data_IF_768490839134
#
_entry.id   IF_768490839134
#
_cell.length_a   1.000
_cell.length_b   1.000
_cell.length_c   1.000
_cell.angle_alpha   90.00
_cell.angle_beta   90.00
_cell.angle_gamma   90.00
#
_symmetry.space_group_name_H-M   'P 1'
#
loop_
_entity.id
_entity.type
_entity.pdbx_description
1 polymer ?
#
# COMPACT_ATOMS: atom_id res chain seq x y z
N UNK A 1 -39.31 7.64 -41.65
CA UNK A 1 -40.96 8.05 -40.83
C UNK A 1 -40.66 8.28 -39.63
N UNK A 2 -41.32 8.93 -39.04
CA UNK A 2 -41.62 9.85 -37.37
C UNK A 2 -42.21 9.20 -36.43
N UNK A 3 -41.78 8.46 -35.63
CA UNK A 3 -42.67 8.54 -34.06
C UNK A 3 -42.04 8.82 -33.07
N UNK A 4 -42.42 10.12 -32.55
CA UNK A 4 -42.23 10.46 -30.87
C UNK A 4 -43.04 9.89 -30.31
N UNK A 5 -42.91 9.35 -29.03
CA UNK A 5 -43.49 8.85 -28.28
C UNK A 5 -43.05 9.96 -26.89
N UNK A 6 -43.72 10.76 -26.36
CA UNK A 6 -43.45 11.54 -24.98
C UNK A 6 -44.63 10.72 -24.08
N UNK A 7 -44.88 10.04 -22.94
CA UNK A 7 -45.00 10.55 -21.91
C UNK A 7 -44.07 10.01 -20.11
N UNK A 8 -44.22 10.75 -19.36
CA UNK A 8 -45.24 11.65 -18.53
C UNK A 8 -44.59 11.61 -17.20
N UNK A 9 -44.41 13.11 -16.49
CA UNK A 9 -44.25 12.83 -15.19
C UNK A 9 -44.47 12.16 -14.24
N UNK A 10 -44.01 12.00 -12.86
CA UNK A 10 -44.97 11.71 -11.96
C UNK A 10 -43.79 12.01 -10.61
N UNK A 11 -44.53 13.21 -10.17
CA UNK A 11 -43.86 13.90 -8.96
C UNK A 11 -44.61 13.21 -7.79
N UNK A 12 -44.27 12.61 -6.72
CA UNK A 12 -44.72 12.68 -5.34
C UNK A 12 -43.59 13.19 -4.58
N UNK A 13 -44.00 14.20 -3.73
CA UNK A 13 -43.27 14.76 -2.18
C UNK A 13 -44.27 14.10 -1.20
N UNK A 14 -43.35 13.68 -0.55
CA UNK A 14 -44.21 13.28 1.19
C UNK A 14 -43.06 13.41 2.11
N UNK A 15 -43.53 15.18 2.90
CA UNK A 15 -42.18 15.42 4.00
C UNK A 15 -42.46 14.49 5.38
N UNK A 16 -41.92 14.40 5.82
CA UNK A 16 -42.15 13.91 7.26
C UNK A 16 -40.97 14.40 8.06
N UNK A 17 -41.07 15.87 9.41
CA UNK A 17 -40.30 15.93 10.39
C UNK A 17 -40.55 15.03 11.63
N UNK A 18 -39.77 14.56 12.14
CA UNK A 18 -40.02 14.55 13.42
C UNK A 18 -37.81 14.94 14.38
N UNK A 19 -38.52 15.90 15.16
CA UNK A 19 -37.04 16.14 15.74
C UNK A 19 -37.63 15.24 17.46
N UNK A 20 -36.52 14.68 17.63
CA UNK A 20 -36.48 14.68 18.82
C UNK A 20 -34.96 14.55 19.62
N UNK A 21 -34.77 15.67 20.73
CA UNK A 21 -33.50 16.05 21.80
C UNK A 21 -33.31 16.07 22.91
N UNK A 22 -32.33 15.81 22.98
CA UNK A 22 -31.26 16.09 24.26
C UNK A 22 -31.30 14.42 24.73
N UNK A 23 -29.62 14.48 26.19
CA UNK A 23 -28.92 15.18 26.25
C UNK A 23 -27.64 14.57 26.80
N UNK A 24 -26.74 15.47 26.76
CA UNK A 24 -25.82 15.73 27.19
C UNK A 24 -24.87 14.72 28.56
N UNK A 25 -23.80 14.55 27.78
CA UNK A 25 -22.68 14.52 28.85
C UNK A 25 -21.00 14.78 28.35
N UNK A 26 -20.44 15.48 28.68
CA UNK A 26 -19.21 16.07 28.00
C UNK A 26 -17.86 15.44 29.06
N UNK A 27 -16.86 15.22 27.86
CA UNK A 27 -15.48 14.99 29.13
C UNK A 27 -14.56 15.46 28.01
N UNK A 28 -13.90 16.52 27.97
CA UNK A 28 -12.94 17.21 27.05
C UNK A 28 -11.49 16.22 27.98
N UNK A 29 -10.91 15.43 26.79
CA UNK A 29 -9.80 15.76 26.26
C UNK A 29 -9.09 16.19 25.79
N UNK A 30 -8.21 17.11 25.61
CA UNK A 30 -7.69 17.58 24.99
C UNK A 30 -6.28 17.05 24.68
N UNK A 31 -6.28 16.53 23.02
CA UNK A 31 -5.05 16.10 22.22
C UNK A 31 -4.43 16.57 21.32
N UNK A 32 -3.68 17.57 21.37
CA UNK A 32 -2.74 18.52 20.93
C UNK A 32 -2.86 17.81 19.50
N UNK A 33 -2.93 18.51 18.36
CA UNK A 33 -2.77 18.49 17.07
C UNK A 33 -1.33 18.86 16.65
N UNK A 34 -0.46 17.23 16.64
CA UNK A 34 0.80 17.69 15.82
C UNK A 34 0.48 17.71 14.46
N UNK A 35 0.36 18.50 13.69
CA UNK A 35 0.49 18.89 11.90
C UNK A 35 1.96 18.11 11.58
N UNK A 36 1.93 16.93 11.68
CA UNK A 36 3.37 16.35 10.94
C UNK A 36 3.20 15.93 9.37
N UNK A 37 2.73 17.03 8.09
CA UNK A 37 2.85 16.64 7.12
C UNK A 37 4.04 15.74 6.66
N UNK A 38 4.01 14.46 6.83
CA UNK A 38 4.55 13.36 6.49
C UNK A 38 3.86 12.54 5.15
N UNK A 39 4.25 12.53 3.97
CA UNK A 39 4.24 12.16 3.25
C UNK A 39 3.85 10.36 3.26
N UNK A 40 2.49 10.49 2.93
CA UNK A 40 2.06 8.48 3.60
C UNK A 40 2.96 7.49 3.13
N UNK A 41 3.40 6.76 3.96
CA UNK A 41 4.02 4.97 4.12
C UNK A 41 4.55 4.85 5.30
N UNK A 42 4.79 3.84 5.67
CA UNK A 42 5.15 3.43 6.95
C UNK A 42 6.70 3.51 6.89
N UNK A 43 7.01 4.34 7.47
CA UNK A 43 8.54 4.26 7.83
C UNK A 43 8.99 3.30 8.80
N UNK A 44 10.53 3.02 8.68
CA UNK A 44 10.88 1.72 9.73
C UNK A 44 10.40 2.03 11.09
N UNK A 45 10.18 3.33 11.69
CA UNK A 45 10.04 3.27 13.03
C UNK A 45 8.17 3.93 13.07
N UNK A 46 7.46 3.93 12.39
CA UNK A 46 6.07 4.67 12.13
C UNK A 46 5.53 3.61 13.00
N UNK A 47 4.40 3.54 13.71
CA UNK A 47 3.27 2.92 14.34
C UNK A 47 2.06 2.52 13.23
N UNK A 48 2.31 1.68 13.11
CA UNK A 48 0.75 1.35 11.59
C UNK A 48 0.02 0.71 12.36
N UNK A 49 -1.12 1.10 12.35
CA UNK A 49 -2.63 0.51 12.50
C UNK A 49 -3.30 -0.17 11.65
N UNK A 50 -3.65 -1.46 11.39
CA UNK A 50 -4.80 -2.37 10.65
C UNK A 50 -5.50 -3.13 11.36
N UNK A 51 -6.49 -2.96 10.15
CA UNK A 51 -7.76 -3.89 10.58
C UNK A 51 -7.17 -5.47 10.31
N UNK A 52 -8.06 -6.47 11.20
CA UNK A 52 -7.84 -8.09 11.74
C UNK A 52 -7.87 -8.38 10.53
N UNK A 53 -9.25 -7.98 9.74
CA UNK A 53 -9.82 -8.13 8.21
C UNK A 53 -8.91 -8.54 6.78
N UNK A 54 -8.47 -6.65 7.04
CA UNK A 54 -7.75 -6.71 5.69
C UNK A 54 -6.30 -7.00 5.87
N UNK A 55 -5.71 -7.63 7.22
CA UNK A 55 -4.63 -7.94 7.71
C UNK A 55 -4.67 -9.48 7.55
N UNK A 56 -5.62 -10.21 7.36
CA UNK A 56 -6.24 -11.79 7.50
C UNK A 56 -6.72 -11.64 5.72
N UNK A 57 -6.72 -10.96 4.76
CA UNK A 57 -6.41 -11.13 3.35
C UNK A 57 -5.60 -10.73 3.35
N UNK A 58 -4.34 -9.80 3.64
CA UNK A 58 -2.81 -9.97 3.00
C UNK A 58 -2.40 -11.15 2.90
N UNK A 59 -2.78 -11.96 4.02
CA UNK A 59 -2.10 -13.30 4.49
C UNK A 59 -2.52 -14.46 3.70
N UNK A 60 -3.93 -14.27 3.41
CA UNK A 60 -4.31 -15.24 2.41
C UNK A 60 -3.82 -14.77 0.91
N UNK A 61 -3.71 -13.71 0.62
CA UNK A 61 -3.14 -13.62 -0.54
C UNK A 61 -2.13 -14.22 -0.93
N UNK A 62 -1.04 -13.64 -0.10
CA UNK A 62 0.49 -14.32 0.07
C UNK A 62 0.19 -15.66 0.14
N UNK A 63 -0.77 -16.66 0.53
CA UNK A 63 -0.95 -18.10 0.82
C UNK A 63 -1.35 -18.78 0.03
N UNK A 64 -2.49 -17.89 -1.31
CA UNK A 64 -2.96 -18.56 -1.86
C UNK A 64 -2.39 -19.84 -3.13
N UNK A 65 -2.70 -20.71 -3.53
CA UNK A 65 -2.62 -21.62 -4.42
C UNK A 65 -1.68 -21.00 -5.74
N UNK A 66 -2.24 -19.87 -6.39
CA UNK A 66 -1.94 -19.36 -7.29
C UNK A 66 -1.38 -18.20 -7.15
N UNK A 67 -1.04 -17.81 -6.19
CA UNK A 67 -0.05 -16.26 -5.57
C UNK A 67 1.05 -16.39 -6.60
N UNK A 68 0.47 -14.74 -7.27
CA UNK A 68 2.09 -14.01 -7.52
C UNK A 68 3.16 -14.13 -6.85
N UNK A 69 3.08 -13.94 -5.65
CA UNK A 69 3.38 -13.53 -4.65
C UNK A 69 5.39 -14.89 -4.50
N UNK A 70 5.84 -14.53 -4.49
CA UNK A 70 6.83 -15.23 -3.89
C UNK A 70 8.34 -15.08 -2.85
N UNK A 71 7.75 -15.28 -1.81
CA UNK A 71 8.68 -15.58 -0.75
C UNK A 71 10.29 -14.74 -1.04
N UNK A 72 11.10 -13.64 -0.52
CA UNK A 72 12.15 -13.53 -0.91
C UNK A 72 12.71 -12.73 0.72
N UNK A 73 13.40 -13.03 1.02
CA UNK A 73 15.05 -12.49 2.37
C UNK A 73 15.68 -11.06 1.25
N UNK A 74 15.62 -9.99 2.65
CA UNK A 74 16.65 -9.03 1.94
C UNK A 74 17.96 -9.72 1.29
N UNK A 75 18.41 -10.64 1.61
CA UNK A 75 19.86 -11.04 1.46
C UNK A 75 19.51 -11.69 -0.10
N UNK A 76 18.47 -12.10 -0.07
CA UNK A 76 18.06 -12.53 -1.83
C UNK A 76 18.32 -11.03 -2.33
N UNK A 77 17.81 -10.46 -1.70
CA UNK A 77 17.06 -8.83 -2.62
C UNK A 77 18.84 -8.47 -3.44
N UNK A 78 19.84 -8.30 -2.36
CA UNK A 78 20.95 -7.99 -2.43
C UNK A 78 21.72 -8.53 -3.47
N UNK A 79 21.38 -10.27 -3.70
CA UNK A 79 22.16 -11.40 -4.27
C UNK A 79 21.58 -11.05 -5.77
N UNK A 80 20.27 -10.49 -5.80
CA UNK A 80 19.81 -9.99 -7.24
C UNK A 80 20.28 -9.12 -7.99
N UNK A 81 20.66 -7.80 -7.29
CA UNK A 81 21.63 -6.84 -7.25
C UNK A 81 22.73 -7.31 -8.00
N UNK A 82 23.76 -8.19 -7.48
CA UNK A 82 24.97 -8.42 -7.82
C UNK A 82 25.28 -8.96 -8.48
N UNK A 83 24.12 -10.07 -8.68
CA UNK A 83 23.74 -11.51 -10.11
C UNK A 83 23.63 -10.72 -11.19
N UNK A 84 22.95 -9.14 -11.22
CA UNK A 84 22.26 -8.74 -12.57
C UNK A 84 21.33 -9.52 -12.76
N UNK A 85 20.34 -9.88 -11.88
CA UNK A 85 19.10 -10.30 -12.29
C UNK A 85 17.82 -9.61 -12.23
N UNK A 86 16.98 -9.57 -12.66
CA UNK A 86 15.79 -9.06 -13.45
C UNK A 86 14.65 -9.64 -12.35
N UNK A 87 13.93 -8.50 -11.46
CA UNK A 87 12.73 -9.47 -10.40
C UNK A 87 11.75 -7.64 -10.88
N UNK A 88 10.78 -8.24 -10.22
CA UNK A 88 9.56 -7.30 -9.59
C UNK A 88 9.65 -7.44 -7.94
N UNK A 89 9.95 -6.67 -7.43
CA UNK A 89 10.10 -6.20 -5.78
C UNK A 89 8.79 -6.10 -5.33
N UNK A 90 8.47 -6.42 -4.21
CA UNK A 90 7.06 -6.20 -3.05
C UNK A 90 7.83 -6.06 -1.76
N UNK A 91 8.06 -4.64 -1.13
CA UNK A 91 8.40 -4.78 0.30
C UNK A 91 7.26 -4.38 1.13
N UNK A 92 6.53 -5.29 2.59
CA UNK A 92 5.66 -4.73 2.48
C UNK A 92 5.63 -5.73 3.95
N UNK A 93 4.80 -5.12 5.02
CA UNK A 93 4.29 -6.36 5.93
C UNK A 93 2.91 -5.91 5.95
N UNK A 94 2.62 -7.36 6.93
CA UNK A 94 1.03 -7.88 7.13
C UNK A 94 -0.02 -6.58 7.72
N UNK A 95 0.61 -5.70 8.89
CA UNK A 95 -0.08 -4.62 10.09
C UNK A 95 0.25 -3.37 9.02
N UNK A 96 0.42 -2.88 8.21
CA UNK A 96 0.82 -1.66 7.37
C UNK A 96 -0.26 -1.30 6.41
N UNK A 97 -0.90 -0.80 7.16
CA UNK A 97 -2.59 -0.10 6.27
C UNK A 97 -1.91 0.12 4.57
N UNK A 98 -1.16 1.10 4.23
CA UNK A 98 -1.16 1.46 2.98
C UNK A 98 -0.81 0.07 2.33
N UNK A 99 -0.10 -1.32 2.83
CA UNK A 99 0.08 -2.33 2.19
C UNK A 99 -0.60 -3.17 2.10
N UNK A 100 -1.88 -2.83 2.97
CA UNK A 100 -3.11 -3.64 3.15
C UNK A 100 -3.94 -3.66 1.60
N UNK A 101 -3.95 -1.88 1.12
CA UNK A 101 -5.26 -1.22 0.29
C UNK A 101 -4.10 -1.64 -0.86
N UNK A 102 -2.94 -2.00 -1.01
CA UNK A 102 -2.22 -2.07 -2.68
C UNK A 102 -2.37 -3.38 -3.04
N UNK A 103 -2.09 -4.39 -1.82
CA UNK A 103 -1.41 -5.47 -1.97
C UNK A 103 -2.45 -6.45 -3.42
N UNK A 104 -3.95 -6.36 -2.53
CA UNK A 104 -5.20 -6.77 -3.67
C UNK A 104 -4.95 -6.32 -4.85
N UNK A 105 -4.67 -5.02 -5.18
CA UNK A 105 -4.70 -4.58 -6.90
C UNK A 105 -3.44 -5.01 -7.25
N UNK A 106 -2.58 -5.26 -6.75
CA UNK A 106 -1.23 -5.48 -6.99
C UNK A 106 -1.10 -6.78 -7.62
N UNK A 107 -2.13 -8.01 -6.50
CA UNK A 107 -2.32 -8.87 -6.83
C UNK A 107 -3.17 -9.61 -8.37
N UNK A 108 -4.08 -8.84 -8.01
CA UNK A 108 -4.74 -9.28 -9.64
C UNK A 108 -3.74 -8.53 -10.94
N UNK A 109 -3.43 -7.75 -10.61
CA UNK A 109 -2.65 -7.08 -12.12
C UNK A 109 -1.63 -8.02 -12.17
N UNK A 110 -0.67 -8.55 -11.49
CA UNK A 110 -0.42 -9.42 -11.35
C UNK A 110 -0.16 -11.02 -11.77
N UNK A 111 -1.61 -10.88 -11.72
CA UNK A 111 -2.28 -12.66 -11.90
C UNK A 111 -2.79 -12.15 -13.74
N UNK A 112 -3.23 -11.03 -13.77
CA UNK A 112 -3.29 -10.87 -15.55
C UNK A 112 -2.65 -10.78 -16.13
N UNK A 113 -1.43 -10.30 -15.83
CA UNK A 113 -0.22 -10.30 -16.88
C UNK A 113 0.86 -11.39 -16.29
N UNK A 114 0.40 -12.46 -15.41
CA UNK A 114 0.97 -13.84 -15.46
C UNK A 114 2.41 -13.50 -14.69
N UNK A 115 2.71 -12.62 -13.71
CA UNK A 115 3.73 -12.01 -13.39
C UNK A 115 4.39 -12.53 -12.10
N UNK A 116 5.16 -12.93 -11.73
CA UNK A 116 5.85 -13.33 -10.30
C UNK A 116 6.74 -11.93 -9.80
N UNK A 117 5.89 -12.01 -8.37
CA UNK A 117 6.70 -10.75 -7.56
C UNK A 117 7.36 -11.24 -6.64
N UNK A 118 9.01 -10.64 -6.47
CA UNK A 118 9.87 -10.73 -5.11
C UNK A 118 9.18 -10.62 -3.69
N UNK A 119 8.52 -11.07 -3.06
CA UNK A 119 7.78 -10.44 -1.47
C UNK A 119 8.93 -10.68 -0.15
N UNK A 120 9.24 -9.61 0.06
CA UNK A 120 10.05 -9.18 1.41
C UNK A 120 8.98 -8.96 2.60
N UNK A 121 8.52 -9.91 3.52
CA UNK A 121 7.91 -9.46 4.77
C UNK A 121 9.26 -8.40 5.58
N UNK A 122 8.95 -6.86 5.83
CA UNK A 122 10.41 -6.00 6.24
C UNK A 122 10.19 -6.49 7.93
N UNK A 123 8.67 -6.89 8.70
CA UNK A 123 8.18 -7.33 9.79
C UNK A 123 7.97 -8.66 10.25
N UNK A 124 8.62 -9.55 10.03
CA UNK A 124 8.22 -10.78 9.90
C UNK A 124 7.20 -11.36 11.35
N UNK A 125 7.85 -10.59 12.04
CA UNK A 125 6.70 -11.19 13.40
C UNK A 125 5.83 -10.00 13.81
N UNK A 126 5.82 -9.18 12.98
CA UNK A 126 4.41 -7.89 12.91
C UNK A 126 4.28 -7.08 13.98
N UNK A 127 5.71 -6.97 14.46
CA UNK A 127 6.25 -6.11 16.07
C UNK A 127 7.19 -5.31 15.40
N UNK A 128 7.61 -4.00 16.33
CA UNK A 128 8.47 -3.14 16.02
C UNK A 128 9.60 -3.76 16.04
N UNK A 129 9.70 -4.53 17.02
CA UNK A 129 11.37 -5.13 17.52
C UNK A 129 11.73 -6.33 16.17
N UNK A 130 10.75 -6.48 15.23
CA UNK A 130 11.36 -7.41 14.30
C UNK A 130 11.47 -7.07 12.92
N UNK A 131 11.16 -5.14 13.10
CA UNK A 131 11.43 -4.51 11.72
C UNK A 131 12.82 -4.73 11.01
N UNK A 132 13.16 -5.12 10.51
CA UNK A 132 14.26 -5.48 9.70
C UNK A 132 15.06 -4.11 8.72
N UNK A 133 13.93 -3.07 8.86
CA UNK A 133 14.68 -1.64 8.42
C UNK A 133 14.96 -0.94 9.26
N UNK A 134 16.62 -1.07 10.12
CA UNK A 134 17.54 -0.67 10.86
C UNK A 134 18.67 -0.72 10.38
N UNK A 135 19.30 0.48 11.01
CA UNK A 135 20.74 0.90 10.72
C UNK A 135 21.80 -0.37 11.33
N UNK A 136 21.03 -1.01 12.26
CA UNK A 136 22.24 -1.83 13.03
C UNK A 136 21.99 -3.28 11.83
N UNK A 137 21.11 -3.64 10.97
CA UNK A 137 21.05 -4.63 10.12
C UNK A 137 21.75 -4.24 8.82
N UNK A 138 22.97 -5.23 8.23
CA UNK A 138 23.93 -4.80 7.17
C UNK A 138 23.31 -4.95 6.03
N UNK A 139 22.05 -5.79 6.48
CA UNK A 139 21.50 -6.16 5.15
C UNK A 139 20.70 -5.19 4.56
N UNK A 140 20.60 -4.52 5.81
CA UNK A 140 18.92 -2.94 5.18
C UNK A 140 19.91 -2.00 4.65
N UNK A 141 21.49 -2.11 5.44
CA UNK A 141 21.99 -0.53 4.60
C UNK A 141 22.46 -0.86 3.48
N UNK A 142 23.19 -1.92 3.14
CA UNK A 142 23.01 -2.24 1.77
C UNK A 142 22.33 -2.32 1.09
N UNK A 143 20.71 -2.69 1.23
CA UNK A 143 19.64 -2.67 0.03
C UNK A 143 19.42 -1.02 -0.55
N UNK A 144 19.63 -0.21 1.02
CA UNK A 144 19.80 1.29 0.66
C UNK A 144 20.28 1.60 -0.04
N UNK A 145 21.24 1.16 -0.35
CA UNK A 145 22.93 2.31 -0.80
C UNK A 145 22.06 1.58 -2.51
N UNK A 146 21.59 -0.02 -2.51
CA UNK A 146 20.98 -0.51 -3.70
C UNK A 146 19.63 0.16 -4.63
N UNK A 147 18.97 0.54 -3.76
CA UNK A 147 17.53 1.04 -4.02
C UNK A 147 17.48 2.71 -4.10
N UNK A 148 18.37 3.06 -3.53
CA UNK A 148 18.77 4.74 -3.76
C UNK A 148 17.87 5.69 -2.85
N UNK A 149 17.81 6.75 -3.02
CA UNK A 149 16.85 7.59 -2.56
C UNK A 149 15.00 7.40 -3.16
N UNK A 150 15.11 6.37 -2.56
CA UNK A 150 13.65 6.18 -2.82
C UNK A 150 12.49 6.72 -2.10
N UNK A 151 12.67 7.65 -0.89
CA UNK A 151 12.24 8.55 -0.28
C UNK A 151 12.39 10.68 -1.38
N UNK A 152 12.76 10.40 -1.98
CA UNK A 152 13.27 12.01 -2.23
C UNK A 152 13.81 12.85 -1.32
N UNK A 153 14.26 12.57 -0.09
CA UNK A 153 14.05 13.04 0.92
C UNK A 153 15.83 12.98 1.62
N UNK A 154 16.24 12.43 1.01
CA UNK A 154 18.01 11.97 1.12
C UNK A 154 17.96 11.22 1.78
N UNK A 155 17.71 10.71 2.83
CA UNK A 155 17.94 9.99 4.28
C UNK A 155 17.82 8.18 3.33
N UNK A 156 17.79 7.88 2.27
CA UNK A 156 17.93 6.63 2.02
C UNK A 156 16.43 5.42 2.59
N UNK A 157 16.17 6.18 3.56
CA UNK A 157 15.20 5.39 4.16
C UNK A 157 14.07 4.50 2.96
N UNK A 158 13.65 3.30 3.51
CA UNK A 158 12.91 2.37 2.30
C UNK A 158 11.65 2.25 3.36
N UNK A 159 10.68 2.90 2.72
CA UNK A 159 9.79 3.69 3.08
C UNK A 159 8.38 1.75 2.28
N UNK A 160 7.49 1.86 2.55
CA UNK A 160 6.52 0.37 2.58
C UNK A 160 5.46 1.21 2.16
N UNK A 161 4.15 0.36 1.34
CA UNK A 161 4.54 -0.22 0.46
C UNK A 161 5.51 -0.13 -0.54
N UNK A 162 6.61 -0.77 -1.05
CA UNK A 162 7.42 -0.62 -2.37
C UNK A 162 7.13 -1.31 -3.15
N UNK A 163 6.66 -0.99 -4.34
CA UNK A 163 6.69 -1.78 -5.65
C UNK A 163 8.04 -1.74 -6.34
N UNK A 164 8.80 -2.20 -7.03
CA UNK A 164 10.15 -1.52 -7.84
C UNK A 164 10.79 -2.88 -8.73
N UNK A 165 10.98 -2.06 -9.93
CA UNK A 165 10.83 -2.87 -11.26
C UNK A 165 12.54 -3.04 -10.91
N UNK A 166 13.49 -4.23 -11.07
CA UNK A 166 15.07 -4.74 -11.08
C UNK A 166 14.89 -5.42 -12.50
N UNK A 167 15.81 -4.58 -13.21
CA UNK A 167 16.55 -5.20 -14.75
C UNK A 167 18.00 -5.20 -14.51
N UNK A 168 18.49 -5.80 -14.90
CA UNK A 168 19.52 -6.55 -14.79
C UNK A 168 20.88 -5.57 -13.73
N UNK A 169 20.20 -6.39 -12.14
CA UNK A 169 20.38 -5.46 -11.53
C UNK A 169 20.52 -4.30 -11.02
N UNK A 170 19.71 -3.16 -11.81
CA UNK A 170 19.00 -1.98 -11.16
C UNK A 170 18.10 -1.76 -11.03
N UNK A 171 17.47 -0.39 -10.41
CA UNK A 171 16.29 -0.35 -10.47
C UNK A 171 15.98 0.48 -11.45
N UNK A 172 14.81 0.12 -12.09
CA UNK A 172 14.88 0.91 -13.03
C UNK A 172 13.58 1.88 -12.97
N UNK A 173 12.59 1.38 -11.76
CA UNK A 173 11.45 2.68 -11.72
C UNK A 173 10.93 1.72 -10.36
N UNK A 174 10.14 2.39 -10.02
CA UNK A 174 9.61 1.87 -8.83
C UNK A 174 8.16 3.37 -8.22
N UNK A 175 7.20 2.11 -7.30
CA UNK A 175 6.45 2.99 -6.66
C UNK A 175 6.22 2.84 -5.32
N UNK A 176 6.31 4.05 -4.61
CA UNK A 176 5.26 4.09 -2.88
C UNK A 176 3.71 3.85 -2.97
N UNK A 177 3.31 3.99 -1.81
CA UNK A 177 2.41 4.30 -1.71
C UNK A 177 1.65 5.95 -2.40
N UNK A 178 -0.04 5.71 -2.43
CA UNK A 178 -0.32 7.09 -3.10
C UNK A 178 -0.31 8.19 -2.04
N UNK A 179 -0.62 9.35 -1.96
CA UNK A 179 -0.86 10.59 -1.32
C UNK A 179 -2.16 10.71 -0.12
N UNK A 180 -2.51 9.58 0.74
CA UNK A 180 -3.63 9.36 1.72
C UNK A 180 -3.46 9.12 3.06
N UNK A 181 -3.64 9.29 4.14
CA UNK A 181 -3.84 9.03 5.57
C UNK A 181 -4.06 7.36 5.73
N UNK A 182 -4.38 6.39 5.31
CA UNK A 182 -4.28 5.01 5.30
C UNK A 182 -4.83 4.55 6.74
N UNK A 183 -4.15 5.24 7.74
CA UNK A 183 -4.82 5.44 9.31
C UNK A 183 -6.14 5.98 9.14
N UNK A 184 -6.59 6.54 8.57
CA UNK A 184 -7.55 7.90 8.89
C UNK A 184 -9.06 7.52 8.20
N UNK A 185 -8.38 7.51 7.00
CA UNK A 185 -9.58 7.21 5.88
C UNK A 185 -9.37 5.68 5.20
N UNK A 186 -10.64 5.14 4.37
CA UNK A 186 -10.48 3.88 3.28
C UNK A 186 -9.83 4.69 2.15
N UNK A 187 -9.36 3.78 1.22
CA UNK A 187 -8.88 3.93 0.11
C UNK A 187 -10.00 3.78 -0.91
N UNK A 188 -10.50 5.17 -1.68
CA UNK A 188 -11.22 5.49 -2.64
C UNK A 188 -11.22 4.83 -3.67
N UNK A 189 -12.62 4.92 -4.42
CA UNK A 189 -12.31 3.89 -5.79
C UNK A 189 -11.57 4.95 -7.10
N UNK A 190 -11.38 6.31 -7.01
CA UNK A 190 -10.52 7.27 -7.33
C UNK A 190 -9.13 6.10 -7.05
N UNK A 191 -8.61 6.30 -5.93
CA UNK A 191 -6.99 6.31 -5.76
C UNK A 191 -6.74 4.46 -6.14
N UNK A 192 -8.02 3.44 -6.06
CA UNK A 192 -7.73 2.33 -6.41
C UNK A 192 -7.64 2.20 -8.26
N UNK A 193 -8.29 3.31 -8.65
CA UNK A 193 -7.92 3.30 -10.06
C UNK A 193 -6.45 3.92 -10.49
N UNK A 194 -6.34 5.31 -9.72
CA UNK A 194 -4.64 5.67 -9.71
C UNK A 194 -3.89 4.30 -9.77
N UNK A 195 -4.19 3.36 -8.98
CA UNK A 195 -3.12 2.46 -8.45
C UNK A 195 -2.90 1.48 -9.38
N UNK A 196 -4.44 1.06 -9.79
CA UNK A 196 -4.26 0.51 -11.27
C UNK A 196 -3.35 0.88 -12.47
N UNK A 197 -3.25 2.34 -12.63
CA UNK A 197 -2.94 3.00 -13.50
C UNK A 197 -1.23 2.91 -13.35
N UNK A 198 -0.95 3.60 -12.30
CA UNK A 198 0.70 3.20 -11.75
C UNK A 198 1.20 1.89 -11.86
N UNK A 199 0.35 1.15 -11.73
CA UNK A 199 0.75 0.07 -11.19
C UNK A 199 1.25 -0.94 -13.07
N UNK A 200 0.12 -0.84 -13.46
CA UNK A 200 0.18 -1.23 -15.35
C UNK A 200 1.50 -0.56 -16.11
N UNK A 201 1.48 0.53 -15.63
CA UNK A 201 2.57 1.37 -15.94
C UNK A 201 3.75 0.95 -15.57
N UNK A 202 4.10 1.18 -14.40
CA UNK A 202 5.26 0.40 -13.93
C UNK A 202 5.89 -0.98 -14.19
N UNK A 203 4.74 -1.47 -14.25
CA UNK A 203 4.96 -3.31 -14.67
C UNK A 203 5.31 -3.39 -16.24
N UNK A 204 4.82 -2.26 -16.69
CA UNK A 204 5.83 -2.73 -18.58
C UNK A 204 6.98 -2.83 -18.71
N UNK A 205 7.93 -2.21 -17.71
CA UNK A 205 9.34 -1.46 -17.63
C UNK A 205 10.10 -2.89 -17.46
#
# INVERSE_FOLDING_TARGET
MKRRLAFLLSIMLLAGCTKQTANSSSTSNTSTSSTNENSGGCAAFAECESSEDEAKLYEDLLTAHNTPFEKATMEDVVSYFENKESHILFLGFRDCPWCQDLMPILNDIAIQKNIKIKYVNVRPENTKESDLRNENNPTYVKLQELLGDVSGDGTNKIYVPYVGVIRDGKVVDFMLNLDYDAHTVQITESQIEEYKTRLNELLEK
#
